data_IF_756037085524
#
_entry.id   IF_756037085524
#
_cell.length_a   1.000
_cell.length_b   1.000
_cell.length_c   1.000
_cell.angle_alpha   90.00
_cell.angle_beta   90.00
_cell.angle_gamma   90.00
#
_symmetry.space_group_name_H-M   'P 1'
#
loop_
_entity.id
_entity.type
_entity.pdbx_description
1 polymer ?
#
# COMPACT_ATOMS: atom_id res chain seq x y z
N UNK A 1 3.06 -20.52 -11.03
CA UNK A 1 1.49 -19.95 -11.03
C UNK A 1 1.35 -20.34 -9.90
N UNK A 2 1.80 -21.74 -8.85
CA UNK A 2 1.64 -22.56 -7.42
C UNK A 2 2.25 -21.34 -6.39
N UNK A 3 3.75 -20.96 -6.57
CA UNK A 3 4.43 -20.02 -5.61
C UNK A 3 4.05 -18.99 -5.74
N UNK A 4 3.31 -17.90 -6.53
CA UNK A 4 2.97 -16.69 -6.66
C UNK A 4 1.82 -16.85 -6.20
N UNK A 5 0.46 -17.85 -6.34
CA UNK A 5 -0.51 -17.70 -5.55
C UNK A 5 -0.88 -18.34 -4.26
N UNK A 6 0.73 -19.31 -4.00
CA UNK A 6 0.87 -19.44 -2.28
C UNK A 6 1.58 -18.10 -1.81
N UNK A 7 2.18 -17.00 -2.31
CA UNK A 7 2.38 -16.02 -1.23
C UNK A 7 1.59 -14.73 -1.31
N UNK A 8 0.54 -14.75 -2.56
CA UNK A 8 -1.17 -14.61 -2.11
C UNK A 8 -1.38 -14.73 -1.25
N UNK A 9 -2.06 -16.30 -1.07
CA UNK A 9 -2.54 -16.69 -0.20
C UNK A 9 -1.77 -16.26 1.37
N UNK A 10 -0.69 -16.22 1.43
CA UNK A 10 0.00 -15.98 2.64
C UNK A 10 0.33 -14.80 3.05
N UNK A 11 -0.13 -13.54 2.07
CA UNK A 11 0.02 -12.11 2.67
C UNK A 11 1.51 -11.74 2.71
N UNK A 12 2.37 -12.62 2.37
CA UNK A 12 4.15 -11.85 2.45
C UNK A 12 4.39 -11.54 0.52
N UNK A 13 4.06 -10.34 0.79
CA UNK A 13 4.42 -9.30 -0.06
C UNK A 13 5.88 -9.22 -0.71
N UNK A 14 6.93 -9.14 0.59
CA UNK A 14 8.04 -8.74 0.34
C UNK A 14 8.79 -10.26 -0.09
N UNK A 15 8.10 -11.17 -0.27
CA UNK A 15 8.64 -13.09 -0.80
C UNK A 15 8.36 -12.84 -2.15
N UNK A 16 7.21 -12.37 -2.37
CA UNK A 16 6.26 -11.79 -4.05
C UNK A 16 7.48 -11.40 -4.76
N UNK A 17 7.63 -9.79 -3.90
CA UNK A 17 8.45 -8.83 -4.94
C UNK A 17 9.80 -9.42 -5.07
N UNK A 18 10.66 -10.24 -4.48
CA UNK A 18 12.00 -10.48 -4.31
C UNK A 18 11.96 -11.85 -5.13
N UNK A 19 10.61 -12.71 -5.04
CA UNK A 19 10.90 -13.77 -6.09
C UNK A 19 10.05 -13.08 -7.69
N UNK A 20 9.48 -11.84 -8.02
CA UNK A 20 9.11 -11.50 -9.39
C UNK A 20 10.77 -10.77 -9.63
N UNK A 21 11.17 -10.09 -8.99
CA UNK A 21 12.87 -9.65 -9.10
C UNK A 21 13.61 -10.78 -9.68
N UNK A 22 13.78 -11.81 -8.96
CA UNK A 22 14.49 -13.13 -9.87
C UNK A 22 14.12 -13.80 -10.58
N UNK A 23 12.74 -13.35 -11.32
CA UNK A 23 12.21 -14.38 -12.21
C UNK A 23 12.15 -13.14 -13.59
N UNK A 24 12.54 -11.83 -13.67
CA UNK A 24 12.87 -10.85 -14.40
C UNK A 24 13.67 -11.29 -15.33
N UNK A 25 14.57 -11.56 -15.19
CA UNK A 25 16.11 -11.87 -16.12
C UNK A 25 15.72 -13.16 -16.67
N UNK A 26 15.31 -13.90 -15.58
CA UNK A 26 14.72 -15.59 -16.51
C UNK A 26 13.66 -15.52 -17.85
N UNK A 27 12.88 -14.47 -17.30
CA UNK A 27 11.67 -14.08 -18.58
C UNK A 27 12.09 -13.23 -19.51
N UNK A 28 13.22 -12.68 -19.59
CA UNK A 28 14.00 -11.65 -20.70
C UNK A 28 14.79 -12.86 -21.28
N UNK A 29 15.23 -13.60 -20.61
CA UNK A 29 16.72 -15.03 -21.60
C UNK A 29 15.30 -15.92 -22.26
N UNK A 30 14.26 -16.25 -21.67
CA UNK A 30 13.48 -17.43 -21.65
C UNK A 30 12.32 -16.84 -22.39
N UNK A 31 12.26 -16.96 -23.93
CA UNK A 31 10.66 -16.53 -24.35
C UNK A 31 9.49 -17.51 -24.36
N UNK A 32 9.43 -17.97 -23.23
CA UNK A 32 8.39 -18.93 -22.35
C UNK A 32 7.19 -18.27 -22.43
N UNK A 33 6.69 -18.61 -23.75
CA UNK A 33 5.10 -18.22 -23.78
C UNK A 33 3.51 -18.89 -23.00
N UNK A 34 4.13 -19.34 -21.83
CA UNK A 34 3.23 -19.88 -21.01
C UNK A 34 3.04 -18.73 -19.66
N UNK A 35 3.56 -17.48 -19.65
CA UNK A 35 3.17 -16.96 -18.80
C UNK A 35 2.67 -15.06 -19.28
N UNK A 36 1.81 -15.11 -19.33
CA UNK A 36 0.89 -13.97 -19.76
C UNK A 36 1.39 -12.49 -18.79
N UNK A 37 2.72 -12.01 -19.60
CA UNK A 37 3.66 -11.22 -19.29
C UNK A 37 2.71 -10.20 -18.58
N UNK A 38 1.42 -9.67 -19.10
CA UNK A 38 0.52 -8.68 -18.57
C UNK A 38 -0.07 -8.90 -17.36
N UNK A 39 0.05 -10.36 -17.01
CA UNK A 39 -0.68 -10.91 -15.40
C UNK A 39 0.59 -10.44 -14.45
N UNK A 40 2.05 -11.27 -15.26
CA UNK A 40 2.83 -10.61 -14.19
C UNK A 40 3.36 -9.40 -14.10
N UNK A 41 3.68 -8.74 -14.95
CA UNK A 41 3.67 -7.84 -14.75
C UNK A 41 2.53 -6.42 -13.76
N UNK A 42 1.42 -7.04 -14.15
CA UNK A 42 0.80 -6.15 -13.01
C UNK A 42 0.67 -7.01 -12.02
N UNK A 43 0.60 -8.05 -11.64
CA UNK A 43 0.86 -8.48 -10.30
C UNK A 43 2.46 -8.28 -9.31
N UNK A 44 3.28 -7.80 -10.39
CA UNK A 44 4.27 -7.39 -9.54
C UNK A 44 4.32 -5.89 -9.68
N UNK A 45 3.48 -5.28 -9.83
CA UNK A 45 3.38 -3.72 -9.96
C UNK A 45 2.84 -3.35 -8.68
N UNK A 46 1.59 -4.37 -8.59
CA UNK A 46 0.95 -4.30 -7.67
C UNK A 46 1.36 -4.52 -5.93
N UNK A 47 2.53 -5.64 -6.43
CA UNK A 47 3.29 -6.22 -5.00
C UNK A 47 4.31 -4.74 -4.69
N UNK A 48 4.69 -4.44 -5.73
CA UNK A 48 5.37 -2.86 -4.96
C UNK A 48 4.58 -1.84 -4.37
N UNK A 49 3.02 -1.87 -5.06
CA UNK A 49 2.03 -1.02 -4.36
C UNK A 49 1.20 -1.70 -3.53
N UNK A 50 2.11 -2.52 -3.12
CA UNK A 50 1.56 -3.53 -1.49
C UNK A 50 2.63 -3.10 -0.19
N UNK A 51 3.79 -3.23 -0.96
CA UNK A 51 5.22 -3.17 0.44
C UNK A 51 5.11 -1.14 0.58
N UNK A 52 3.99 -0.52 1.06
CA UNK A 52 4.12 0.32 1.11
C UNK A 52 4.32 0.79 3.06
N UNK A 53 4.71 -0.26 3.65
CA UNK A 53 5.60 0.04 4.51
C UNK A 53 7.18 0.96 4.74
N UNK A 54 7.94 0.62 3.76
CA UNK A 54 8.49 0.98 3.73
C UNK A 54 8.85 2.44 2.50
N UNK A 55 8.36 3.47 3.19
CA UNK A 55 9.12 5.01 3.52
C UNK A 55 8.33 5.87 1.99
N UNK A 56 8.72 7.14 2.07
CA UNK A 56 8.90 7.84 1.16
C UNK A 56 9.82 7.29 0.17
N UNK A 57 10.84 6.61 0.07
CA UNK A 57 11.99 6.09 -0.64
C UNK A 57 11.64 4.85 -1.51
N UNK A 58 10.63 3.99 -1.63
CA UNK A 58 10.37 2.89 -2.06
C UNK A 58 9.10 3.45 -3.17
N UNK A 59 8.74 4.38 -3.17
CA UNK A 59 7.38 4.39 -4.18
C UNK A 59 7.81 4.73 -5.65
N UNK A 60 8.74 5.05 -5.73
CA UNK A 60 9.47 5.04 -6.81
C UNK A 60 9.66 4.04 -7.63
N UNK A 61 9.77 2.80 -7.41
CA UNK A 61 9.87 1.18 -7.48
C UNK A 61 9.18 1.11 -8.63
N UNK A 62 7.68 1.22 -8.13
CA UNK A 62 6.70 1.04 -9.45
C UNK A 62 7.10 2.10 -10.77
N UNK A 63 7.33 3.14 -10.68
CA UNK A 63 7.75 4.07 -11.62
C UNK A 63 8.42 3.46 -12.21
N UNK A 64 9.93 3.19 -11.95
CA UNK A 64 11.06 2.81 -12.55
C UNK A 64 11.02 1.32 -13.23
N UNK A 65 10.13 0.53 -12.32
CA UNK A 65 9.00 -0.52 -13.36
C UNK A 65 8.39 -0.08 -14.87
N UNK A 66 7.91 0.61 -14.69
CA UNK A 66 6.69 1.52 -15.67
C UNK A 66 7.84 1.94 -16.75
N UNK A 67 8.68 2.46 -16.42
CA UNK A 67 9.93 3.34 -17.10
C UNK A 67 10.34 2.08 -18.17
N UNK A 68 10.96 1.28 -17.43
CA UNK A 68 11.84 0.13 -17.78
C UNK A 68 10.58 -0.61 -18.86
N UNK A 69 9.30 -1.07 -18.35
CA UNK A 69 8.38 -1.51 -19.87
C UNK A 69 8.99 -0.97 -20.97
N UNK A 70 8.85 -1.59 -21.97
CA UNK A 70 8.65 -1.21 -23.60
C UNK A 70 7.27 -0.61 -24.10
N UNK A 71 7.38 -0.17 -24.59
CA UNK A 71 6.13 0.62 -25.50
C UNK A 71 4.93 -0.59 -25.86
N UNK A 72 5.60 -1.47 -26.37
CA UNK A 72 5.09 -3.02 -26.93
C UNK A 72 4.13 -3.39 -26.05
N UNK A 73 4.48 -3.33 -24.36
CA UNK A 73 3.71 -4.21 -23.61
C UNK A 73 2.85 -2.80 -22.79
N UNK A 74 3.14 -1.54 -22.92
CA UNK A 74 2.02 -0.65 -22.41
C UNK A 74 0.94 -0.72 -23.57
N UNK A 75 1.05 -0.81 -24.78
CA UNK A 75 -0.10 -0.78 -25.56
C UNK A 75 -1.28 -1.66 -26.05
N UNK A 76 0.04 -3.10 -25.29
CA UNK A 76 -1.14 -4.07 -25.54
C UNK A 76 -2.16 -4.41 -24.04
N UNK A 77 -1.82 -4.07 -23.02
CA UNK A 77 -2.84 -4.37 -21.77
C UNK A 77 -3.23 -2.48 -21.09
N UNK A 78 -4.58 -2.77 -21.50
CA UNK A 78 -5.83 -2.17 -20.50
C UNK A 78 -5.42 -2.19 -19.08
N UNK A 79 -4.94 -3.33 -18.85
CA UNK A 79 -5.19 -3.52 -17.21
C UNK A 79 -3.85 -3.08 -16.96
N UNK A 80 -3.04 -3.16 -17.48
CA UNK A 80 -1.52 -2.77 -16.95
C UNK A 80 -1.50 -1.11 -16.60
N UNK A 81 -2.39 -0.50 -17.38
CA UNK A 81 -2.23 0.93 -17.58
C UNK A 81 -3.18 1.54 -16.56
N UNK A 82 -4.33 0.91 -16.55
CA UNK A 82 -5.43 1.03 -14.99
C UNK A 82 -4.87 0.72 -13.61
N UNK A 83 -4.01 -0.15 -13.52
CA UNK A 83 -3.17 -0.21 -12.66
C UNK A 83 -1.83 0.78 -12.03
N UNK A 84 -1.29 1.40 -13.25
CA UNK A 84 -0.54 2.32 -13.12
C UNK A 84 -1.13 3.65 -12.62
N UNK A 85 -2.46 3.69 -13.22
CA UNK A 85 -3.37 5.19 -13.13
C UNK A 85 -3.99 4.91 -11.83
N UNK A 86 -4.05 3.61 -11.46
CA UNK A 86 -3.98 3.88 -9.86
C UNK A 86 -2.94 3.68 -8.95
N UNK A 87 -2.21 3.67 -9.47
CA UNK A 87 -0.49 4.00 -8.74
C UNK A 87 -0.28 5.95 -8.47
N UNK A 88 -0.65 6.24 -9.20
CA UNK A 88 -0.35 7.98 -10.03
C UNK A 88 -1.96 8.37 -9.06
N UNK A 89 -2.74 7.69 -8.89
CA UNK A 89 -3.81 8.50 -7.93
C UNK A 89 -3.44 8.25 -6.31
N UNK A 90 -2.82 6.97 -6.51
CA UNK A 90 -2.16 6.83 -5.10
C UNK A 90 -1.52 7.81 -4.56
N UNK A 91 -0.43 8.08 -5.59
CA UNK A 91 0.45 9.41 -5.09
C UNK A 91 0.19 10.64 -4.99
N UNK A 92 -1.15 11.15 -6.42
CA UNK A 92 -1.52 11.97 -5.97
C UNK A 92 -2.31 12.07 -4.46
N UNK A 93 -2.73 11.41 -3.82
CA UNK A 93 -3.32 10.83 -2.43
C UNK A 93 -4.71 11.20 -2.85
N UNK A 94 -5.46 11.34 -4.44
CA UNK A 94 -6.74 11.22 -4.54
C UNK A 94 -7.35 9.88 -4.76
N UNK A 95 -8.02 9.74 -3.56
CA UNK A 95 -8.72 8.45 -2.86
C UNK A 95 -9.85 8.24 -4.16
N UNK A 96 -11.03 9.65 -4.21
CA UNK A 96 -11.79 9.20 -4.88
C UNK A 96 -11.69 8.56 -6.45
N UNK A 97 -10.54 9.19 -6.80
CA UNK A 97 -10.69 8.56 -8.30
C UNK A 97 -10.01 7.41 -8.38
N UNK A 98 -8.86 6.98 -7.31
CA UNK A 98 -8.32 5.79 -7.32
C UNK A 98 -9.83 4.77 -6.95
N UNK A 99 -10.66 4.77 -6.04
CA UNK A 99 -11.64 4.09 -5.97
C UNK A 99 -13.04 3.86 -7.15
N UNK A 100 -12.84 4.89 -8.00
CA UNK A 100 -13.74 5.22 -9.40
C UNK A 100 -13.06 3.99 -10.23
N UNK A 101 -11.50 4.09 -10.23
CA UNK A 101 -10.21 3.15 -11.07
C UNK A 101 -10.38 1.71 -10.87
N UNK A 102 -10.62 1.39 -9.30
CA UNK A 102 -11.39 -0.11 -8.97
C UNK A 102 -12.42 -0.60 -9.24
N UNK A 103 -13.67 0.27 -9.47
CA UNK A 103 -14.37 -0.32 -9.54
C UNK A 103 -14.95 -0.33 -11.16
N UNK A 104 -14.77 0.71 -11.76
CA UNK A 104 -14.77 0.58 -13.19
C UNK A 104 -14.39 -0.62 -14.12
N UNK A 105 -13.09 -1.46 -13.46
CA UNK A 105 -12.97 -2.62 -14.52
C UNK A 105 -12.98 -3.62 -13.52
N UNK A 106 -13.17 -4.58 -14.03
CA UNK A 106 -13.06 -6.42 -14.12
C UNK A 106 -11.64 -7.02 -13.96
N UNK A 107 -10.95 -6.89 -12.62
CA UNK A 107 -9.86 -7.28 -12.71
C UNK A 107 -9.46 -9.03 -13.21
N UNK A 108 -8.63 -9.74 -13.45
CA UNK A 108 -7.65 -10.83 -14.17
C UNK A 108 -8.04 -11.27 -12.43
N UNK A 109 -8.22 -12.73 -12.33
CA UNK A 109 -8.24 -13.97 -11.38
C UNK A 109 -7.55 -13.42 -10.31
N UNK A 110 -6.01 -13.34 -10.69
CA UNK A 110 -4.58 -13.18 -10.41
C UNK A 110 -4.64 -12.12 -9.53
N UNK A 111 -5.53 -11.17 -10.20
CA UNK A 111 -4.93 -9.29 -9.87
C UNK A 111 -6.09 -8.95 -8.30
N UNK A 112 -7.37 -9.28 -8.68
CA UNK A 112 -8.64 -8.95 -7.91
C UNK A 112 -8.11 -9.02 -6.46
N UNK A 113 -7.69 -10.16 -6.03
CA UNK A 113 -7.32 -10.46 -4.68
C UNK A 113 -6.21 -9.74 -4.18
N UNK A 114 -5.37 -8.96 -5.17
CA UNK A 114 -4.28 -8.06 -4.30
C UNK A 114 -4.70 -6.78 -4.59
N UNK A 115 -5.72 -6.63 -5.51
CA UNK A 115 -6.51 -5.35 -5.51
C UNK A 115 -7.46 -5.37 -4.11
N UNK A 116 -8.03 -6.15 -3.97
CA UNK A 116 -8.76 -6.38 -2.77
C UNK A 116 -8.20 -6.08 -1.67
N UNK A 117 -6.56 -6.75 -1.22
CA UNK A 117 -6.20 -6.12 0.11
C UNK A 117 -5.41 -5.22 0.04
N UNK A 118 -4.66 -4.59 -0.98
CA UNK A 118 -4.78 -2.61 -0.83
C UNK A 118 -5.85 -1.97 -0.95
N UNK A 119 -6.68 -2.37 -1.09
CA UNK A 119 -8.10 -1.51 -0.65
C UNK A 119 -7.62 -1.43 1.00
N UNK A 120 -8.31 -2.55 1.29
CA UNK A 120 -8.06 -3.21 2.99
C UNK A 120 -7.18 -2.58 3.39
N UNK A 121 -5.97 -2.49 2.93
CA UNK A 121 -4.48 -1.61 4.00
C UNK A 121 -4.57 -0.26 4.07
N UNK A 122 -4.85 0.31 2.59
CA UNK A 122 -5.18 1.70 2.62
C UNK A 122 -6.27 1.81 3.29
N UNK A 123 -7.55 1.44 3.58
CA UNK A 123 -8.35 1.69 4.60
C UNK A 123 -8.01 1.86 6.02
N UNK A 124 -7.46 0.65 6.44
CA UNK A 124 -6.93 0.24 7.22
C UNK A 124 -6.07 1.59 7.95
N UNK A 125 -4.93 1.54 7.06
CA UNK A 125 -3.82 2.91 7.09
C UNK A 125 -4.63 4.35 7.53
N UNK A 126 -5.84 4.81 6.74
CA UNK A 126 -6.51 6.06 6.96
C UNK A 126 -7.14 5.72 7.91
N UNK A 127 -7.81 4.77 8.48
CA UNK A 127 -8.32 5.02 9.77
C UNK A 127 -7.20 5.21 11.26
N UNK A 128 -6.18 4.20 10.58
CA UNK A 128 -4.97 5.26 11.67
C UNK A 128 -4.79 6.72 11.72
N UNK A 129 -4.40 6.63 10.26
CA UNK A 129 -3.86 8.13 10.11
C UNK A 129 -5.38 9.65 10.45
N UNK A 130 -6.62 8.93 10.49
CA UNK A 130 -7.28 9.88 10.82
C UNK A 130 -7.38 10.20 12.09
N UNK A 131 -7.32 8.57 13.05
CA UNK A 131 -7.07 8.93 14.75
C UNK A 131 -5.88 9.97 14.96
N UNK A 132 -5.35 9.64 14.30
CA UNK A 132 -3.91 10.30 14.84
C UNK A 132 -3.96 12.15 14.63
N UNK A 133 -4.55 12.69 13.92
CA UNK A 133 -4.16 13.44 12.94
C UNK A 133 -5.59 14.49 13.19
N UNK A 134 -6.61 14.20 13.40
CA UNK A 134 -8.07 15.02 13.59
C UNK A 134 -8.56 14.53 14.62
N UNK A 135 -8.54 15.33 15.42
CA UNK A 135 -9.44 16.00 16.55
C UNK A 135 -11.28 16.03 15.99
N UNK A 136 -11.64 16.40 15.47
CA UNK A 136 -13.28 16.34 14.36
C UNK A 136 -13.12 16.04 13.02
N UNK A 137 -13.74 15.67 12.81
CA UNK A 137 -14.24 15.24 11.19
C UNK A 137 -15.12 15.43 10.77
N UNK A 138 -15.53 15.80 9.96
CA UNK A 138 -16.72 15.27 9.02
C UNK A 138 -16.83 14.24 8.40
N UNK A 139 -18.39 13.34 8.32
CA UNK A 139 -18.49 12.15 7.82
C UNK A 139 -18.43 12.02 6.17
N UNK A 140 -19.01 13.29 5.65
CA UNK A 140 -18.36 13.39 3.83
C UNK A 140 -17.09 12.95 4.01
N UNK A 141 -16.19 13.69 4.16
CA UNK A 141 -14.54 13.87 4.50
C UNK A 141 -14.01 12.66 4.84
N UNK A 142 -14.50 11.38 6.19
CA UNK A 142 -14.12 10.03 6.18
C UNK A 142 -15.15 9.51 5.03
N UNK A 143 -16.06 9.62 3.91
CA UNK A 143 -16.40 9.03 2.93
C UNK A 143 -15.74 8.96 2.58
N UNK A 144 -14.77 10.24 1.59
CA UNK A 144 -13.84 10.29 0.46
C UNK A 144 -12.73 9.73 0.96
N UNK A 145 -12.46 9.62 2.16
CA UNK A 145 -11.15 8.83 2.03
C UNK A 145 -11.28 7.78 2.55
N UNK A 146 -12.01 7.29 2.84
CA UNK A 146 -13.03 5.27 2.65
C UNK A 146 -13.21 4.94 1.42
N UNK A 147 -13.85 5.95 0.79
CA UNK A 147 -14.26 5.48 -0.70
C UNK A 147 -15.60 4.35 -0.10
N UNK A 148 -16.35 5.13 0.82
CA UNK A 148 -17.42 4.25 1.19
C UNK A 148 -18.64 5.32 1.67
N UNK A 149 -19.79 4.24 1.11
CA UNK A 149 -20.98 5.31 1.61
C UNK A 149 -20.95 5.54 2.88
N UNK A 150 -22.01 6.51 3.68
CA UNK A 150 -22.10 7.46 5.05
C UNK A 150 -22.80 6.07 6.01
N UNK A 151 -23.47 5.01 5.28
CA UNK A 151 -24.43 4.18 6.22
C UNK A 151 -22.78 2.97 6.82
N UNK A 152 -22.31 2.83 5.44
CA UNK A 152 -20.83 1.61 6.16
C UNK A 152 -19.78 2.54 6.51
N UNK A 153 -18.94 3.76 6.89
CA UNK A 153 -18.85 4.66 7.37
C UNK A 153 -18.87 4.21 8.87
N UNK A 154 -20.25 4.76 9.44
CA UNK A 154 -20.86 4.80 10.53
C UNK A 154 -20.63 3.82 11.33
N UNK A 155 -21.16 2.50 10.44
CA UNK A 155 -20.96 0.43 11.19
C UNK A 155 -19.17 0.97 11.33
N UNK A 156 -18.55 1.08 10.49
CA UNK A 156 -16.97 0.87 10.53
C UNK A 156 -16.54 1.57 11.98
N UNK A 157 -16.62 3.09 12.06
CA UNK A 157 -16.10 4.11 13.05
C UNK A 157 -16.76 3.82 14.63
N UNK A 158 -18.07 3.33 14.75
CA UNK A 158 -18.53 2.45 15.76
C UNK A 158 -17.90 1.38 16.18
N UNK A 159 -17.33 0.09 15.36
CA UNK A 159 -16.27 -0.99 15.40
C UNK A 159 -15.64 -0.45 16.31
N UNK A 160 -14.51 1.17 15.80
CA UNK A 160 -13.43 1.07 16.29
C UNK A 160 -13.61 1.73 17.53
N UNK A 161 -14.88 2.16 18.02
CA UNK A 161 -15.09 2.89 19.15
C UNK A 161 -15.22 4.62 18.84
N UNK A 162 -15.27 5.33 18.04
CA UNK A 162 -15.32 6.42 17.69
C UNK A 162 -16.38 7.21 18.41
N UNK A 163 -16.00 8.51 18.47
CA UNK A 163 -17.71 9.43 19.13
C UNK A 163 -18.59 9.57 17.66
N UNK A 164 -19.74 9.66 17.51
CA UNK A 164 -20.57 10.34 16.65
C UNK A 164 -21.39 11.20 17.03
N UNK A 165 -21.32 12.61 16.62
CA UNK A 165 -22.18 13.55 17.08
C UNK A 165 -23.17 14.09 16.00
N UNK A 166 -24.44 13.13 16.10
CA UNK A 166 -25.45 13.39 15.30
C UNK A 166 -26.00 14.05 15.25
N UNK A 167 -25.80 15.87 16.59
CA UNK A 167 -26.00 17.05 15.96
C UNK A 167 -25.01 17.92 14.67
N UNK A 168 -24.06 17.26 14.79
CA UNK A 168 -23.38 18.23 13.56
C UNK A 168 -22.55 17.67 12.64
N UNK A 169 -23.20 16.23 12.12
CA UNK A 169 -22.19 15.69 11.45
C UNK A 169 -21.11 15.47 11.36
N UNK A 170 -20.34 15.30 12.76
CA UNK A 170 -19.08 15.57 12.75
C UNK A 170 -19.00 13.96 13.69
N UNK A 171 -17.66 13.56 13.32
CA UNK A 171 -17.05 12.11 14.18
C UNK A 171 -15.79 12.79 14.70
N UNK A 172 -15.44 12.11 16.09
CA UNK A 172 -14.00 12.29 16.96
C UNK A 172 -13.35 10.64 16.79
N UNK A 173 -12.79 10.58 16.26
CA UNK A 173 -11.54 9.77 16.24
C UNK A 173 -10.93 9.73 17.65
N UNK A 174 -11.23 8.48 18.17
CA UNK A 174 -10.24 7.82 19.56
C UNK A 174 -9.17 8.06 19.13
N UNK A 175 -8.06 8.94 19.05
CA UNK A 175 -6.66 8.80 19.21
C UNK A 175 -6.13 6.91 19.77
N UNK A 176 -6.09 6.39 18.56
CA UNK A 176 -4.90 5.27 19.24
C UNK A 176 -3.67 5.54 19.74
N UNK A 177 -3.42 5.49 21.43
CA UNK A 177 -2.45 5.76 21.75
C UNK A 177 -1.62 3.83 20.96
N UNK A 178 -0.89 5.06 19.93
CA UNK A 178 0.71 3.79 19.73
C UNK A 178 1.65 4.58 20.69
N UNK A 179 1.91 4.23 21.65
CA UNK A 179 3.54 4.09 22.55
C UNK A 179 4.06 4.47 21.65
N UNK A 180 4.46 5.62 20.96
CA UNK A 180 5.65 6.50 20.86
C UNK A 180 7.17 5.32 21.00
N UNK A 181 7.76 4.84 19.90
CA UNK A 181 9.38 4.11 20.57
C UNK A 181 10.04 5.41 21.41
N UNK A 182 9.68 5.26 22.89
CA UNK A 182 10.46 6.38 23.47
C UNK A 182 11.70 6.81 22.86
N UNK A 183 11.79 7.88 22.63
CA UNK A 183 12.80 9.29 22.64
C UNK A 183 14.02 8.41 22.64
N UNK A 184 15.38 8.11 21.59
CA UNK A 184 16.23 7.41 22.12
C UNK A 184 16.69 7.08 23.17
N UNK A 185 16.63 6.17 23.98
CA UNK A 185 17.03 6.22 25.58
C UNK A 185 18.52 6.48 26.05
N UNK A 186 18.83 7.17 26.98
CA UNK A 186 20.17 7.37 27.09
C UNK A 186 20.86 5.83 26.99
N UNK A 187 20.85 5.42 27.13
CA UNK A 187 21.25 3.87 27.18
C UNK A 187 22.38 4.11 25.72
N UNK A 188 21.05 4.41 24.73
CA UNK A 188 22.41 4.83 23.09
C UNK A 188 23.39 5.90 23.40
N UNK A 189 23.38 6.46 24.16
CA UNK A 189 24.15 7.12 24.79
C UNK A 189 25.66 7.06 25.37
N UNK A 190 25.51 5.78 26.01
CA UNK A 190 26.33 5.33 26.80
C UNK A 190 27.69 4.73 26.12
N UNK A 191 26.61 3.61 25.36
CA UNK A 191 27.32 2.67 24.11
C UNK A 191 27.87 3.73 23.42
N UNK A 192 27.69 4.98 23.02
CA UNK A 192 28.47 5.63 21.77
C UNK A 192 29.57 6.01 22.79
N UNK A 193 29.35 6.50 24.11
CA UNK A 193 30.67 6.74 25.11
C UNK A 193 31.70 6.08 24.65
N UNK A 194 31.23 4.55 25.39
CA UNK A 194 32.17 3.32 25.41
C UNK A 194 32.76 3.22 23.88
N UNK A 195 32.14 3.54 23.05
CA UNK A 195 32.70 3.27 21.65
C UNK A 195 34.10 4.21 21.55
N UNK A 196 33.31 5.72 21.85
CA UNK A 196 34.72 6.49 22.00
C UNK A 196 35.97 6.34 22.55
N UNK A 197 35.42 5.98 23.89
CA UNK A 197 36.82 5.41 25.05
C UNK A 197 37.47 4.46 24.84
N UNK A 198 36.63 3.22 23.87
CA UNK A 198 37.42 2.05 23.19
C UNK A 198 38.49 2.96 22.13
N UNK A 199 38.46 3.69 21.14
CA UNK A 199 38.89 4.05 20.01
C UNK A 199 40.26 4.70 20.41
N UNK A 200 39.71 5.60 21.65
CA UNK A 200 40.67 6.80 21.85
C UNK A 200 41.76 5.40 23.03
N UNK A 201 41.98 4.80 23.49
CA UNK A 201 42.81 3.09 24.02
C UNK A 201 43.63 2.83 22.98
N UNK A 202 43.49 2.67 21.63
CA UNK A 202 44.20 1.70 20.69
C UNK A 202 44.83 3.02 19.96
#
# INVERSE_FOLDING_TARGET
METIKGHIANRDYAGLVNFCEELEPQLALTQNNTISLEDFYGTFMLGYLLEQDLSFYNRPSARFLWKRLGDNIKGSSKELRLIWDVGIALWQRDYDNMYKLIDSKTWSPVIAPLMEQLCENLRERMLILLSESYSSITIDDVSKYLGLPREKVLSVTNERGWTVDLSTDMLQPKKIVQEAPQSISLANFSQLTDLVIHLEKS
#
